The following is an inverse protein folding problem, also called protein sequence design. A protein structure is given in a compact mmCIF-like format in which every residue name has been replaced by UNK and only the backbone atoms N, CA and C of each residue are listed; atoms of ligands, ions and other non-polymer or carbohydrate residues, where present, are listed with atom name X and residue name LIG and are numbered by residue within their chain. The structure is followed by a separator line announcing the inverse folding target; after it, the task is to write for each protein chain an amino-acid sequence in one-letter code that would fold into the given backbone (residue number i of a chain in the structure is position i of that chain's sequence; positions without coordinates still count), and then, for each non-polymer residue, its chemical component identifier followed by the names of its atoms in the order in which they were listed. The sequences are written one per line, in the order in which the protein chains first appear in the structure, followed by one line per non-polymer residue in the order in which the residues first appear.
data_IF_692983788344
#
_entry.id   IF_692983788344
#
_cell.length_a   1.000
_cell.length_b   1.000
_cell.length_c   1.000
_cell.angle_alpha   90.00
_cell.angle_beta   90.00
_cell.angle_gamma   90.00
#
_symmetry.space_group_name_H-M   'P 1'
#
loop_
_entity.id
_entity.type
_entity.pdbx_description
1 polymer ?
#
# COMPACT_ATOMS: atom_id res chain seq x y z
N UNK A 1 -2.23 16.00 -29.51
CA UNK A 1 -2.59 14.69 -28.18
C UNK A 1 -3.17 15.18 -27.12
N UNK A 2 -3.34 13.36 -26.40
CA UNK A 2 -4.38 13.24 -25.44
C UNK A 2 -4.04 13.37 -24.36
N UNK A 3 -3.80 14.27 -23.39
CA UNK A 3 -3.33 14.11 -22.02
C UNK A 3 -4.67 13.57 -21.51
N UNK A 4 -3.60 12.28 -21.02
CA UNK A 4 -4.35 11.39 -20.41
C UNK A 4 -4.67 11.29 -19.03
N UNK A 5 -5.87 12.07 -18.71
CA UNK A 5 -6.47 12.39 -17.19
C UNK A 5 -6.10 11.23 -16.50
N UNK A 6 -5.21 11.12 -15.87
CA UNK A 6 -4.82 10.57 -14.24
C UNK A 6 -6.17 10.89 -13.38
N UNK A 7 -6.91 9.21 -13.49
CA UNK A 7 -7.80 8.73 -12.97
C UNK A 7 -7.62 9.38 -11.40
N UNK A 8 -7.95 10.20 -10.70
CA UNK A 8 -7.86 9.94 -9.22
C UNK A 8 -8.68 9.00 -8.84
N UNK A 9 -7.96 7.83 -8.11
CA UNK A 9 -7.93 7.24 -7.18
C UNK A 9 -7.93 7.45 -5.77
N UNK A 10 -9.12 8.01 -5.22
CA UNK A 10 -8.84 8.73 -4.16
C UNK A 10 -8.34 7.20 -2.81
N UNK A 11 -8.12 7.41 -1.91
CA UNK A 11 -8.11 6.64 -0.58
C UNK A 11 -9.44 5.99 -0.65
N UNK A 12 -10.20 4.70 -0.06
CA UNK A 12 -10.90 4.40 0.81
C UNK A 12 -11.02 5.02 2.00
N UNK A 13 -11.83 5.92 2.70
CA UNK A 13 -12.35 6.76 3.96
C UNK A 13 -13.50 6.20 4.46
N UNK A 14 -13.23 5.70 5.31
CA UNK A 14 -14.48 5.08 6.59
C UNK A 14 -15.05 6.54 6.82
N UNK A 15 -16.49 6.35 6.41
CA UNK A 15 -17.83 7.47 6.05
C UNK A 15 -18.45 7.10 7.79
N UNK A 16 -18.60 6.10 7.85
CA UNK A 16 -19.44 5.76 9.75
C UNK A 16 -18.30 6.09 10.37
N UNK A 17 -19.25 7.43 11.24
CA UNK A 17 -18.91 7.58 12.34
C UNK A 17 -19.30 6.84 13.45
N UNK A 18 -18.13 5.55 14.64
CA UNK A 18 -18.88 4.84 15.36
C UNK A 18 -20.12 5.36 16.25
N UNK A 19 -20.13 6.88 16.48
CA UNK A 19 -20.61 7.17 17.67
C UNK A 19 -22.11 7.32 17.10
N UNK A 20 -22.63 7.04 16.31
CA UNK A 20 -23.68 7.64 15.97
C UNK A 20 -24.80 6.19 15.54
N UNK A 21 -25.19 6.03 16.99
CA UNK A 21 -26.53 5.47 17.37
C UNK A 21 -26.90 4.20 16.61
N UNK A 22 -26.29 3.02 17.07
CA UNK A 22 -26.91 1.53 17.77
C UNK A 22 -25.54 0.50 18.17
N UNK A 23 -25.69 0.29 19.67
CA UNK A 23 -24.59 -0.92 20.14
C UNK A 23 -24.80 -2.27 19.31
N UNK A 24 -24.41 -2.68 18.08
CA UNK A 24 -24.78 -3.31 17.40
C UNK A 24 -23.12 -3.95 16.99
N UNK A 25 -22.86 -5.51 17.25
CA UNK A 25 -21.49 -5.94 16.88
C UNK A 25 -20.91 -5.55 15.43
N UNK A 26 -19.73 -4.95 15.76
CA UNK A 26 -18.59 -4.90 15.05
C UNK A 26 -18.09 -3.15 15.50
N UNK A 27 -18.66 -2.40 16.13
CA UNK A 27 -17.46 -0.98 16.51
C UNK A 27 -15.75 -1.79 17.24
N UNK A 28 -15.41 -1.01 16.07
CA UNK A 28 -13.71 -1.68 15.82
C UNK A 28 -13.21 -2.77 15.34
N UNK A 29 -14.16 -3.40 14.39
CA UNK A 29 -13.46 -4.41 13.41
C UNK A 29 -12.92 -3.35 11.83
N UNK A 30 -11.63 -3.32 11.77
CA UNK A 30 -11.41 -2.57 10.63
C UNK A 30 -11.24 -3.55 9.22
N UNK A 31 -12.28 -3.32 8.78
CA UNK A 31 -13.04 -4.09 7.18
C UNK A 31 -11.68 -4.00 6.46
N UNK A 32 -11.67 -5.27 5.56
CA UNK A 32 -10.63 -5.14 4.02
C UNK A 32 -11.29 -3.74 3.23
N UNK A 33 -12.32 -3.11 3.14
CA UNK A 33 -12.55 -2.16 2.70
C UNK A 33 -12.19 -0.41 3.03
N UNK A 34 -10.81 -0.73 4.41
CA UNK A 34 -10.26 0.43 4.69
C UNK A 34 -9.04 0.12 4.13
N UNK A 35 -8.35 -0.87 3.52
CA UNK A 35 -7.15 -0.94 3.16
C UNK A 35 -7.05 -0.49 1.75
N UNK A 36 -6.12 0.56 1.18
CA UNK A 36 -5.63 1.06 -0.03
C UNK A 36 -4.72 0.21 -0.37
N UNK A 37 -4.23 -0.78 -1.73
CA UNK A 37 -3.13 -1.21 -2.34
C UNK A 37 -2.55 -0.18 -2.63
N UNK A 38 -1.17 0.06 -2.52
CA UNK A 38 -0.33 1.06 -3.35
C UNK A 38 1.01 0.25 -4.02
N UNK A 39 1.23 0.81 -5.42
CA UNK A 39 2.70 -0.31 -6.10
C UNK A 39 3.65 0.89 -6.22
N UNK A 40 4.17 0.71 -5.86
CA UNK A 40 5.58 1.73 -6.04
C UNK A 40 6.80 0.55 -7.05
N UNK A 41 6.81 1.42 -8.40
CA UNK A 41 7.63 1.00 -9.19
C UNK A 41 9.05 1.87 -8.81
N UNK A 42 10.24 1.11 -8.22
CA UNK A 42 11.17 1.21 -7.78
C UNK A 42 12.31 2.01 -8.65
N UNK A 43 12.36 1.58 -10.14
CA UNK A 43 12.90 2.19 -10.88
C UNK A 43 12.55 3.63 -11.51
N UNK A 44 11.40 3.94 -11.68
CA UNK A 44 11.00 5.21 -11.67
C UNK A 44 10.58 6.16 -10.63
N UNK A 45 10.52 5.21 -9.94
CA UNK A 45 10.35 6.14 -8.82
C UNK A 45 9.23 6.85 -8.56
N UNK A 46 8.07 5.73 -8.95
CA UNK A 46 6.37 6.07 -8.83
C UNK A 46 5.69 5.67 -8.13
N UNK A 47 4.70 6.17 -7.22
CA UNK A 47 3.33 5.30 -6.91
C UNK A 47 2.37 5.50 -7.10
N UNK A 48 1.67 4.53 -7.58
CA UNK A 48 -0.33 4.57 -7.87
C UNK A 48 -1.07 3.23 -6.87
N UNK A 49 -2.07 3.97 -6.76
CA UNK A 49 -3.40 3.08 -6.01
C UNK A 49 -3.58 2.59 -7.05
N UNK A 50 -3.57 0.95 -6.30
CA UNK A 50 -3.91 -0.31 -7.58
C UNK A 50 -4.75 -1.14 -6.83
N UNK A 51 -5.94 -0.74 -6.67
CA UNK A 51 -7.35 -1.70 -6.28
C UNK A 51 -7.20 -2.65 -6.57
N UNK A 52 -6.76 -3.43 -8.24
CA UNK A 52 -6.85 -4.28 -8.86
C UNK A 52 -6.06 -5.09 -7.80
N UNK A 53 -4.37 -4.90 -7.15
CA UNK A 53 -3.69 -5.93 -6.53
C UNK A 53 -4.64 -6.53 -5.59
N UNK A 54 -5.43 -5.86 -5.00
CA UNK A 54 -6.17 -7.21 -3.90
C UNK A 54 -6.22 -8.36 -4.37
N UNK A 55 -6.57 -8.55 -5.64
CA UNK A 55 -6.83 -9.77 -6.00
C UNK A 55 -5.99 -10.11 -7.82
N UNK A 56 -4.78 -9.62 -7.01
CA UNK A 56 -3.48 -9.91 -8.35
C UNK A 56 -4.24 -9.66 -9.86
N UNK A 57 -4.78 -8.38 -9.34
CA UNK A 57 -5.37 -8.02 -11.36
C UNK A 57 -4.70 -6.47 -11.66
N UNK A 58 -3.73 -6.07 -10.52
CA UNK A 58 -3.24 -4.50 -11.18
C UNK A 58 -2.85 -4.72 -12.58
N UNK A 59 -2.58 -3.58 -13.05
CA UNK A 59 -1.53 -3.79 -14.39
C UNK A 59 -0.54 -4.38 -14.31
N UNK A 60 0.66 -4.03 -13.31
CA UNK A 60 1.80 -5.20 -12.83
C UNK A 60 1.80 -6.35 -12.70
N UNK A 61 0.94 -6.44 -12.31
CA UNK A 61 0.84 -8.24 -12.40
C UNK A 61 -0.34 -9.02 -13.56
N UNK A 62 -1.13 -8.22 -14.09
CA UNK A 62 -1.97 -9.04 -15.07
C UNK A 62 -1.33 -9.64 -15.77
N UNK A 63 -1.51 -10.66 -16.15
CA UNK A 63 -0.56 -11.43 -17.38
C UNK A 63 0.62 -11.98 -17.12
N UNK A 64 1.01 -11.99 -16.01
CA UNK A 64 2.44 -12.28 -15.02
C UNK A 64 1.99 -14.04 -14.28
N UNK A 65 2.86 -15.24 -14.26
CA UNK A 65 2.94 -15.76 -13.39
C UNK A 65 4.41 -15.65 -12.63
N UNK A 66 3.58 -15.54 -11.03
CA UNK A 66 4.38 -15.43 -10.04
C UNK A 66 5.47 -16.81 -9.45
N UNK A 67 6.10 -17.17 -9.77
CA UNK A 67 6.90 -17.84 -9.13
C UNK A 67 7.56 -18.10 -7.80
N UNK A 68 7.93 -19.05 -6.99
CA UNK A 68 8.07 -19.22 -5.65
C UNK A 68 9.88 -18.70 -5.16
N UNK A 69 10.51 -18.78 -6.45
CA UNK A 69 11.99 -18.16 -6.38
C UNK A 69 12.24 -16.91 -6.85
N UNK A 70 13.10 -15.96 -5.69
CA UNK A 70 13.09 -14.70 -6.88
C UNK A 70 14.58 -14.69 -7.74
N UNK A 71 15.32 -15.68 -7.74
CA UNK A 71 16.22 -16.39 -8.85
C UNK A 71 16.17 -16.97 -10.38
N UNK A 72 14.63 -17.56 -10.18
CA UNK A 72 13.98 -17.81 -11.15
C UNK A 72 13.55 -16.68 -12.02
N UNK A 73 13.98 -15.53 -11.63
CA UNK A 73 13.32 -14.15 -12.31
C UNK A 73 14.23 -13.18 -11.83
N UNK A 74 15.57 -13.48 -12.69
CA UNK A 74 16.88 -12.40 -12.74
C UNK A 74 16.70 -11.32 -13.29
N UNK A 75 15.80 -10.98 -14.22
CA UNK A 75 15.50 -9.88 -14.62
C UNK A 75 14.91 -9.15 -14.10
N UNK A 76 13.90 -9.78 -13.04
CA UNK A 76 13.03 -8.70 -12.96
C UNK A 76 12.97 -7.62 -12.53
N UNK A 77 12.51 -6.74 -12.69
CA UNK A 77 11.96 -5.25 -11.97
C UNK A 77 11.32 -5.34 -11.01
N UNK A 78 12.29 -4.49 -10.11
CA UNK A 78 11.60 -4.62 -8.94
C UNK A 78 10.46 -3.40 -8.20
N UNK A 79 9.39 -3.72 -7.81
CA UNK A 79 7.94 -2.83 -6.96
C UNK A 79 8.32 -3.30 -5.82
N UNK A 80 7.48 -2.58 -5.23
CA UNK A 80 6.84 -2.72 -3.90
C UNK A 80 5.35 -2.71 -3.73
N UNK A 81 4.88 -3.51 -3.13
CA UNK A 81 3.32 -3.66 -2.94
C UNK A 81 3.34 -3.26 -1.35
N UNK A 82 2.56 -1.89 -1.08
CA UNK A 82 2.11 -1.30 0.29
C UNK A 82 0.65 -1.28 0.34
N UNK A 83 0.42 -1.93 1.50
CA UNK A 83 -0.65 -2.02 2.16
C UNK A 83 -0.71 -0.86 3.09
N UNK A 84 -1.86 -0.23 3.00
CA UNK A 84 -2.51 1.47 3.92
C UNK A 84 -3.50 1.08 4.46
N UNK A 85 -3.75 1.13 5.62
CA UNK A 85 -5.27 1.29 6.35
C UNK A 85 -4.84 2.51 7.07
N UNK A 86 -6.34 3.27 6.57
CA UNK A 86 -6.80 4.58 6.98
C UNK A 86 -7.82 4.28 8.32
N UNK A 87 -7.88 5.24 9.03
CA UNK A 87 -8.48 5.11 10.04
C UNK A 87 -9.05 6.73 11.01
N UNK A 88 -10.22 6.69 11.83
CA UNK A 88 -10.10 7.77 11.71
C UNK A 88 -10.28 7.82 13.68
N UNK A 89 -9.24 9.20 14.12
CA UNK A 89 -9.46 9.72 15.34
C UNK A 89 -10.06 10.65 15.53
N UNK A 90 -10.49 11.41 17.07
CA UNK A 90 -11.25 12.83 17.29
C UNK A 90 -10.74 13.63 16.30
N UNK A 91 -9.06 13.72 16.22
CA UNK A 91 -8.67 14.74 15.38
C UNK A 91 -8.79 14.58 13.43
N UNK A 92 -9.72 13.11 13.28
CA UNK A 92 -9.49 13.32 11.61
C UNK A 92 -9.22 11.94 10.71
N UNK A 93 -9.17 11.70 9.77
CA UNK A 93 -8.58 10.16 9.39
C UNK A 93 -7.22 10.46 9.33
N UNK A 94 -6.19 9.64 9.42
CA UNK A 94 -4.92 8.96 9.70
C UNK A 94 -4.37 7.88 8.87
N UNK A 95 -3.56 7.48 8.71
CA UNK A 95 -2.54 6.73 7.83
C UNK A 95 -2.30 5.89 9.36
N UNK A 96 -3.46 4.67 9.53
CA UNK A 96 -2.60 3.98 10.67
C UNK A 96 -2.37 2.25 10.66
N UNK A 97 -2.32 1.72 9.35
CA UNK A 97 -1.39 0.98 9.11
C UNK A 97 -0.68 1.02 7.92
N UNK A 98 0.40 0.56 7.76
CA UNK A 98 1.49 0.79 6.31
C UNK A 98 2.24 -0.26 6.39
N UNK A 99 1.99 -1.31 5.83
CA UNK A 99 2.87 -2.43 5.35
C UNK A 99 3.59 -2.81 4.02
N UNK A 100 5.15 -3.08 3.82
CA UNK A 100 5.87 -2.96 1.94
C UNK A 100 5.94 -4.54 1.95
N UNK A 101 5.99 -4.93 0.84
CA UNK A 101 5.74 -6.39 0.55
C UNK A 101 6.77 -6.59 -0.67
N UNK A 102 7.89 -6.99 -0.47
CA UNK A 102 8.97 -7.42 -2.11
C UNK A 102 7.85 -8.09 -3.75
N UNK A 103 8.41 -7.48 -4.98
CA UNK A 103 7.61 -8.01 -5.85
C UNK A 103 8.39 -7.53 -6.45
N UNK A 104 8.76 -8.70 -7.93
CA UNK A 104 9.77 -8.88 -9.25
C UNK A 104 8.40 -8.91 -10.17
N UNK A 105 8.98 -8.10 -11.32
CA UNK A 105 8.13 -8.60 -12.51
C UNK A 105 8.87 -8.21 -13.77
N UNK A 106 9.42 -9.60 -14.75
CA UNK A 106 9.82 -9.79 -15.87
C UNK A 106 8.73 -9.84 -16.69
N UNK A 107 8.26 -8.42 -17.93
CA UNK A 107 7.27 -8.76 -18.73
C UNK A 107 8.09 -9.69 -20.27
N UNK A 108 9.17 -9.33 -20.09
CA UNK A 108 9.62 -10.46 -21.40
C UNK A 108 9.07 -11.97 -21.04
N UNK A 109 9.33 -12.28 -20.50
CA UNK A 109 9.57 -14.11 -19.92
C UNK A 109 7.86 -13.82 -19.54
N UNK A 110 7.55 -12.90 -18.87
CA UNK A 110 6.18 -12.54 -17.92
C UNK A 110 6.19 -14.00 -16.83
N UNK A 111 6.63 -13.63 -15.90
CA UNK A 111 7.71 -14.16 -14.78
C UNK A 111 7.51 -13.31 -13.94
N UNK A 112 7.60 -13.66 -12.30
CA UNK A 112 7.76 -12.43 -11.43
C UNK A 112 7.67 -13.35 -9.80
N UNK A 113 8.41 -12.59 -9.26
CA UNK A 113 8.29 -13.07 -8.24
C UNK A 113 7.37 -12.38 -6.78
N UNK A 114 6.58 -13.37 -6.15
CA UNK A 114 6.29 -12.59 -4.86
C UNK A 114 5.71 -13.83 -4.06
N UNK A 115 5.95 -13.42 -2.57
CA UNK A 115 5.90 -14.14 -1.30
C UNK A 115 4.22 -14.02 -0.95
N UNK A 116 3.00 -15.12 -1.51
CA UNK A 116 1.93 -14.84 -1.41
C UNK A 116 1.26 -15.24 0.38
N UNK A 117 2.42 -15.78 0.86
CA UNK A 117 2.54 -15.82 2.32
C UNK A 117 2.96 -14.26 3.30
N UNK A 118 3.32 -14.04 2.57
CA UNK A 118 3.83 -12.91 3.12
C UNK A 118 2.96 -11.68 2.84
N UNK A 119 2.33 -11.12 1.31
CA UNK A 119 1.25 -10.51 1.14
C UNK A 119 0.31 -10.66 1.67
N UNK A 120 -0.16 -11.53 2.18
CA UNK A 120 -1.58 -11.99 3.34
C UNK A 120 -1.13 -11.50 4.33
N UNK A 121 -0.16 -11.98 5.15
CA UNK A 121 0.59 -11.39 6.19
C UNK A 121 0.86 -9.58 6.70
N UNK A 122 1.19 -9.25 5.70
CA UNK A 122 1.08 -7.94 5.47
C UNK A 122 0.08 -7.25 5.48
N UNK A 123 -1.08 -7.65 4.65
CA UNK A 123 -2.22 -6.80 4.65
C UNK A 123 -2.48 -7.36 6.24
N UNK A 124 -3.15 -8.39 6.70
CA UNK A 124 -3.78 -8.54 8.13
C UNK A 124 -3.09 -7.62 9.09
N UNK A 125 -1.21 -7.83 9.19
CA UNK A 125 -0.77 -6.50 9.48
C UNK A 125 -1.20 -4.89 9.74
N UNK A 126 -1.61 -4.51 8.18
CA UNK A 126 -1.96 -3.28 8.11
C UNK A 126 -3.24 -3.26 8.74
N UNK A 127 -4.27 -4.01 8.62
CA UNK A 127 -5.48 -3.60 8.58
C UNK A 127 -5.52 -3.84 10.14
N UNK A 128 -4.57 -4.44 10.98
CA UNK A 128 -4.33 -4.50 12.55
C UNK A 128 -3.46 -2.80 12.86
N UNK A 129 -3.13 -1.95 12.33
CA UNK A 129 -2.66 -0.43 12.24
C UNK A 129 -1.09 -0.78 12.50
N UNK A 130 -0.60 -1.67 12.18
CA UNK A 130 1.27 -2.31 12.28
C UNK A 130 1.86 -1.09 10.85
N UNK A 131 2.84 -0.42 11.22
CA UNK A 131 3.68 0.01 10.46
C UNK A 131 4.87 -0.84 10.32
N UNK A 132 5.29 -1.33 8.88
CA UNK A 132 6.27 -1.75 8.52
C UNK A 132 6.90 -2.05 7.39
N UNK A 133 7.75 -0.94 7.55
CA UNK A 133 8.47 -0.13 5.91
C UNK A 133 9.70 -0.06 6.40
N UNK A 134 10.52 -0.44 7.44
CA UNK A 134 11.50 -0.42 7.75
C UNK A 134 12.96 -1.37 6.58
N UNK A 135 12.60 -2.50 6.18
CA UNK A 135 13.07 -3.43 5.12
C UNK A 135 13.12 -2.54 3.82
N UNK A 136 11.93 -1.58 3.59
CA UNK A 136 12.26 -0.60 2.02
C UNK A 136 13.22 -0.03 2.37
N UNK A 137 13.93 -0.01 0.87
CA UNK A 137 15.72 1.06 -0.08
C UNK A 137 14.70 2.16 0.36
N UNK A 138 15.75 3.08 0.66
CA UNK A 138 15.68 4.30 0.72
C UNK A 138 15.06 5.32 0.03
N UNK A 139 15.27 5.32 -1.21
CA UNK A 139 14.02 5.81 -2.61
C UNK A 139 12.71 5.23 -2.40
N UNK A 140 12.46 3.95 -2.53
CA UNK A 140 11.53 3.67 -2.19
C UNK A 140 10.79 4.30 -1.22
N UNK A 141 11.15 4.59 0.29
CA UNK A 141 11.30 5.19 1.32
C UNK A 141 10.27 6.56 1.05
N UNK A 142 11.42 7.37 0.28
CA UNK A 142 11.07 8.76 -0.11
C UNK A 142 9.95 8.94 -0.96
N UNK A 143 9.59 8.11 -1.86
CA UNK A 143 8.87 8.11 -2.46
C UNK A 143 7.45 7.58 -2.32
N UNK A 144 7.10 7.11 -0.89
CA UNK A 144 6.00 6.36 -0.32
C UNK A 144 5.64 7.56 0.54
N UNK A 145 6.62 8.57 1.33
CA UNK A 145 6.56 9.45 2.24
C UNK A 145 5.78 10.74 1.32
N UNK A 146 6.31 11.11 0.16
CA UNK A 146 5.84 11.76 -0.81
C UNK A 146 4.14 12.01 -1.38
N UNK A 147 4.19 10.48 -1.81
CA UNK A 147 3.27 10.51 -1.97
C UNK A 147 1.87 10.27 -0.98
N UNK A 148 2.38 9.85 0.09
CA UNK A 148 1.20 9.94 0.97
C UNK A 148 0.66 11.55 1.50
N UNK A 149 2.22 12.24 1.96
CA UNK A 149 1.91 13.63 2.24
C UNK A 149 1.21 14.91 1.19
N UNK A 150 1.71 14.09 -0.26
CA UNK A 150 0.96 14.94 -1.23
C UNK A 150 -1.00 14.59 -1.90
N UNK A 151 -1.15 12.92 -0.84
CA UNK A 151 -2.56 12.66 -0.91
C UNK A 151 -3.27 13.53 0.00
N UNK A 152 -2.95 13.41 1.38
CA UNK A 152 -3.38 14.33 2.37
C UNK A 152 -1.93 14.65 3.37
N UNK A 153 -1.67 16.05 3.45
CA UNK A 153 -1.29 16.52 4.25
C UNK A 153 -1.49 16.36 5.66
N UNK A 154 -2.86 16.40 5.59
CA UNK A 154 -3.81 17.02 7.31
C UNK A 154 -3.61 14.84 7.98
N UNK A 155 -4.05 13.92 6.89
CA UNK A 155 -3.30 12.50 7.89
C UNK A 155 -2.25 12.28 7.72
N UNK A 156 -1.31 13.02 7.13
CA UNK A 156 0.48 12.64 7.36
C UNK A 156 0.66 13.29 8.83
N UNK A 157 0.36 14.41 8.91
CA UNK A 157 0.15 14.86 10.41
C UNK A 157 -0.39 14.24 11.37
N UNK A 158 -1.29 13.84 11.30
CA UNK A 158 -2.15 13.17 12.18
C UNK A 158 -1.82 11.50 12.88
N UNK A 159 -0.82 10.95 11.51
CA UNK A 159 -0.10 9.73 11.49
C UNK A 159 0.75 9.63 12.53
N UNK A 160 1.06 8.31 13.06
CA UNK A 160 2.16 8.04 14.50
C UNK A 160 3.29 8.30 13.63
N UNK A 161 4.33 8.73 14.63
CA UNK A 161 5.57 9.55 14.24
C UNK A 161 6.55 8.52 13.78
N UNK A 162 6.02 7.19 14.30
CA UNK A 162 6.85 5.79 13.88
C UNK A 162 7.02 6.19 12.10
N UNK A 163 5.84 5.82 11.51
CA UNK A 163 5.19 6.00 10.20
C UNK A 163 6.24 7.48 9.49
N UNK A 164 6.45 8.45 10.29
CA UNK A 164 7.38 9.47 9.76
C UNK A 164 8.46 9.07 9.91
N UNK A 165 9.12 8.64 10.85
CA UNK A 165 10.49 8.23 11.04
C UNK A 165 10.99 7.02 10.54
N UNK A 166 10.31 6.25 10.18
CA UNK A 166 10.23 4.74 9.63
C UNK A 166 10.88 5.21 8.14
N UNK A 167 10.15 6.16 7.38
CA UNK A 167 10.16 6.60 5.99
C UNK A 167 10.71 7.81 5.47
N UNK A 168 11.26 8.04 6.72
CA UNK A 168 12.73 8.86 6.86
C UNK A 168 13.99 8.57 7.19
N UNK A 169 14.29 7.35 7.84
CA UNK A 169 15.39 6.74 8.07
C UNK A 169 15.92 6.02 7.28
N UNK A 170 17.17 6.19 6.14
CA UNK A 170 18.13 6.25 5.08
C UNK A 170 19.28 4.98 5.79
#
# INVERSE_FOLDING_TARGET
MEEKKKKKVDFNIIKSDPTDGHGGFGVGTLSLDNVTPVIIDVDAGEASIEVGAMHARSPVEKGIKFLKSKEEVPNGKPYWLIWITIDRKEGGAYYAGVTACEMTVDREIRRGYKSLPEHVNRMDKSIKRHIIVDHMDGKSKKVLADFLKNHDAGMWERSAEQLKTDLQAI
#
